data_IF_043696599868
#
_entry.id   IF_043696599868
#
_cell.length_a   1.000
_cell.length_b   1.000
_cell.length_c   1.000
_cell.angle_alpha   90.00
_cell.angle_beta   90.00
_cell.angle_gamma   90.00
#
_symmetry.space_group_name_H-M   'P 1'
#
loop_
_entity.id
_entity.type
_entity.pdbx_description
1 polymer ?
#
# COMPACT_ATOMS: atom_id res chain seq x y z
N UNK A 1 -36.20 8.22 33.09
CA UNK A 1 -34.90 8.45 32.90
C UNK A 1 -34.34 7.11 32.31
N UNK A 2 -34.80 6.04 32.64
CA UNK A 2 -34.10 5.13 31.68
C UNK A 2 -33.78 4.87 30.37
N UNK A 3 -35.58 5.26 29.80
CA UNK A 3 -35.58 5.11 28.35
C UNK A 3 -34.84 5.93 27.54
N UNK A 4 -33.91 7.07 28.22
CA UNK A 4 -33.38 8.54 27.45
C UNK A 4 -31.81 7.78 27.46
N UNK A 5 -31.46 6.83 28.75
CA UNK A 5 -30.31 6.41 28.39
C UNK A 5 -29.95 5.37 27.52
N UNK A 6 -30.79 4.17 27.40
CA UNK A 6 -30.94 3.42 25.98
C UNK A 6 -30.61 4.10 24.62
N UNK A 7 -31.51 4.95 24.77
CA UNK A 7 -31.69 5.97 23.33
C UNK A 7 -30.31 6.45 22.88
N UNK A 8 -29.67 6.85 24.06
CA UNK A 8 -28.15 7.31 23.78
C UNK A 8 -27.03 6.43 23.85
N UNK A 9 -27.39 5.02 24.71
CA UNK A 9 -26.65 3.95 24.69
C UNK A 9 -26.79 3.60 22.82
N UNK A 10 -28.00 3.35 22.31
CA UNK A 10 -28.21 2.48 21.20
C UNK A 10 -27.50 3.40 20.08
N UNK A 11 -27.81 4.81 20.03
CA UNK A 11 -27.10 6.26 19.10
C UNK A 11 -25.38 5.55 19.03
N UNK A 12 -25.20 5.84 20.62
CA UNK A 12 -23.57 5.42 20.47
C UNK A 12 -23.41 4.41 19.72
N UNK A 13 -24.15 3.48 19.77
CA UNK A 13 -23.77 2.01 19.78
C UNK A 13 -23.80 2.07 17.68
N UNK A 14 -25.31 3.13 17.49
CA UNK A 14 -25.49 2.52 15.84
C UNK A 14 -24.29 4.06 14.86
N UNK A 15 -24.09 4.45 15.82
CA UNK A 15 -22.86 5.96 15.41
C UNK A 15 -21.35 4.95 15.68
N UNK A 16 -21.18 4.32 16.54
CA UNK A 16 -20.03 3.28 16.55
C UNK A 16 -20.38 1.88 15.31
N UNK A 17 -21.49 1.33 15.33
CA UNK A 17 -21.32 0.42 14.26
C UNK A 17 -21.21 1.44 12.58
N UNK A 18 -21.63 2.54 12.28
CA UNK A 18 -21.52 3.23 11.06
C UNK A 18 -20.29 3.60 11.03
N UNK A 19 -18.97 3.50 11.94
CA UNK A 19 -18.32 4.00 12.10
C UNK A 19 -16.81 2.85 11.96
N UNK A 20 -17.31 1.44 11.95
CA UNK A 20 -16.31 0.25 11.56
C UNK A 20 -16.15 0.34 9.84
N UNK A 21 -15.46 1.42 9.87
CA UNK A 21 -14.70 1.32 8.06
C UNK A 21 -13.20 0.70 8.74
N UNK A 22 -13.70 -0.59 8.05
CA UNK A 22 -12.13 -1.34 8.30
C UNK A 22 -11.16 -0.73 7.76
N UNK A 23 -10.17 -0.25 8.38
CA UNK A 23 -8.68 0.30 7.73
C UNK A 23 -8.28 -1.11 7.48
N UNK A 24 -8.15 -1.05 6.03
CA UNK A 24 -7.46 -2.11 5.39
C UNK A 24 -6.18 -1.53 4.73
N UNK A 25 -5.39 -1.91 5.13
CA UNK A 25 -3.53 -2.40 4.74
C UNK A 25 -2.92 -2.89 4.01
N UNK A 26 -1.91 -3.17 3.08
CA UNK A 26 -1.37 -3.46 1.98
C UNK A 26 -0.37 -4.85 2.61
N UNK A 27 -0.10 -5.77 1.61
CA UNK A 27 0.33 -7.06 2.10
C UNK A 27 2.14 -6.90 2.59
N UNK A 28 2.88 -5.76 2.18
CA UNK A 28 4.11 -5.36 3.34
C UNK A 28 3.43 -4.26 3.85
N UNK A 29 3.94 -4.14 5.24
CA UNK A 29 3.77 -3.13 6.06
C UNK A 29 5.10 -2.16 5.52
N UNK A 30 4.78 -1.03 5.71
CA UNK A 30 5.43 0.40 5.41
C UNK A 30 6.81 -0.04 5.43
N UNK A 31 7.92 -0.73 6.46
CA UNK A 31 9.02 -0.57 7.06
C UNK A 31 9.60 -2.31 5.79
N UNK A 32 8.92 -2.74 5.14
CA UNK A 32 9.32 -3.84 4.73
C UNK A 32 9.25 -3.07 3.20
N UNK A 33 8.43 -2.48 2.59
CA UNK A 33 8.57 -1.67 1.41
C UNK A 33 9.95 -0.73 1.48
N UNK A 34 10.02 -0.06 2.62
CA UNK A 34 11.51 1.11 2.53
C UNK A 34 12.59 0.16 2.80
N UNK A 35 12.58 -0.73 3.31
CA UNK A 35 13.71 -2.04 3.51
C UNK A 35 14.29 -2.65 2.48
N UNK A 36 13.83 -2.86 1.50
CA UNK A 36 13.81 -3.11 0.14
C UNK A 36 14.42 -1.84 -0.73
N UNK A 37 13.83 -0.78 -0.38
CA UNK A 37 14.87 0.54 -1.01
C UNK A 37 16.11 0.23 -0.05
N UNK A 38 16.04 0.37 1.02
CA UNK A 38 17.48 0.77 1.54
C UNK A 38 18.75 -0.75 0.56
N UNK A 39 17.81 -1.91 1.13
CA UNK A 39 18.78 -3.02 0.58
C UNK A 39 19.37 -3.08 -0.93
N UNK A 40 18.65 -1.92 -2.05
CA UNK A 40 18.76 -2.15 -3.40
C UNK A 40 19.73 -1.10 -3.72
N UNK A 41 19.63 0.20 -2.41
CA UNK A 41 19.64 1.27 -2.58
C UNK A 41 21.23 1.31 -3.32
N UNK A 42 22.62 1.58 -2.38
CA UNK A 42 23.90 0.92 -2.67
C UNK A 42 24.35 0.95 -3.79
N UNK A 43 23.84 -0.62 -4.11
CA UNK A 43 24.26 -1.02 -5.64
C UNK A 43 23.27 -1.33 -6.72
N UNK A 44 22.24 -1.18 -6.57
CA UNK A 44 21.87 -1.10 -8.08
C UNK A 44 20.63 0.49 -8.37
N UNK A 45 19.52 1.19 -7.06
CA UNK A 45 19.04 2.37 -7.71
C UNK A 45 19.99 3.85 -7.95
N UNK A 46 20.98 4.01 -6.74
CA UNK A 46 21.97 4.88 -6.66
C UNK A 46 22.89 5.03 -8.29
N UNK A 47 23.14 3.83 -8.44
CA UNK A 47 24.16 3.59 -9.70
C UNK A 47 23.20 4.06 -10.55
N UNK A 48 21.72 3.56 -10.94
CA UNK A 48 21.06 3.54 -12.11
C UNK A 48 20.58 5.40 -12.31
N UNK A 49 20.53 5.93 -11.04
CA UNK A 49 20.34 7.55 -11.25
C UNK A 49 21.28 7.95 -11.58
N UNK A 50 22.45 7.46 -11.38
CA UNK A 50 23.27 8.60 -11.99
C UNK A 50 24.34 8.11 -13.15
N UNK A 51 23.46 6.69 -13.26
CA UNK A 51 23.29 6.97 -15.31
C UNK A 51 22.90 7.65 -15.77
N UNK A 52 21.60 7.98 -15.15
CA UNK A 52 20.73 8.81 -15.92
C UNK A 52 20.65 10.19 -15.95
N UNK A 53 21.38 10.52 -14.41
CA UNK A 53 21.83 11.75 -14.25
C UNK A 53 23.29 12.05 -13.66
N UNK A 54 23.97 11.91 -14.80
CA UNK A 54 25.39 12.16 -14.18
C UNK A 54 25.46 13.29 -13.29
N UNK A 55 25.20 14.25 -13.32
CA UNK A 55 25.93 15.62 -12.62
C UNK A 55 24.96 15.42 -11.08
N UNK A 56 24.56 14.43 -10.52
CA UNK A 56 23.55 14.50 -9.55
C UNK A 56 24.61 14.73 -8.53
N UNK A 57 24.00 15.79 -7.08
CA UNK A 57 24.89 16.12 -5.97
C UNK A 57 24.51 14.87 -4.96
N UNK A 58 25.33 14.64 -4.05
CA UNK A 58 24.96 13.83 -2.64
C UNK A 58 23.55 13.97 -2.43
N UNK A 59 23.41 15.46 -1.98
CA UNK A 59 22.21 16.06 -1.75
C UNK A 59 20.82 15.65 -2.29
N UNK A 60 20.95 15.81 -3.83
CA UNK A 60 19.96 15.23 -4.73
C UNK A 60 19.66 13.95 -4.89
N UNK A 61 20.56 12.91 -4.53
CA UNK A 61 20.81 11.35 -4.47
C UNK A 61 20.07 11.61 -3.09
N UNK A 62 20.43 11.96 -2.04
CA UNK A 62 19.65 11.55 -0.69
C UNK A 62 17.88 12.31 -0.68
N UNK A 63 17.83 13.34 -1.55
CA UNK A 63 16.12 13.89 -1.67
C UNK A 63 15.50 12.80 -2.51
N UNK A 64 16.70 12.36 -3.55
CA UNK A 64 16.09 11.38 -4.43
C UNK A 64 15.35 9.86 -3.57
N UNK A 65 16.69 9.77 -2.82
CA UNK A 65 16.20 7.99 -1.62
C UNK A 65 14.65 8.67 -1.30
N UNK A 66 14.47 10.09 -0.74
CA UNK A 66 13.25 10.09 0.05
C UNK A 66 12.11 10.25 -1.29
N UNK A 67 12.41 10.04 -2.38
CA UNK A 67 11.47 9.93 -3.12
C UNK A 67 10.90 8.77 -3.64
N UNK A 68 12.17 8.02 -3.67
CA UNK A 68 11.95 6.23 -3.87
C UNK A 68 11.41 6.08 -2.55
N UNK A 69 11.45 6.31 -1.26
CA UNK A 69 10.68 5.33 -0.08
C UNK A 69 9.21 6.33 -0.52
N UNK A 70 8.93 7.72 -0.75
CA UNK A 70 7.07 7.60 -1.09
C UNK A 70 6.79 6.76 -2.36
N UNK A 71 7.06 6.35 -3.10
CA UNK A 71 7.25 5.67 -4.52
C UNK A 71 6.78 4.59 -3.62
N UNK A 72 7.51 3.99 -3.03
CA UNK A 72 7.12 2.61 -2.04
C UNK A 72 6.01 2.31 -1.67
N UNK A 73 5.64 3.83 -1.09
CA UNK A 73 4.13 3.54 -0.12
C UNK A 73 3.46 3.95 -0.69
N UNK A 74 3.46 4.58 -1.65
CA UNK A 74 2.12 6.00 -2.09
C UNK A 74 1.23 5.15 -2.54
N UNK A 75 1.40 3.87 -3.37
CA UNK A 75 0.52 3.01 -3.52
C UNK A 75 -0.79 2.43 -2.15
N UNK A 76 -0.56 3.10 -1.18
CA UNK A 76 -1.52 2.39 -0.40
C UNK A 76 -1.97 3.82 0.67
N UNK A 77 -1.87 4.23 0.12
CA UNK A 77 -1.98 6.24 0.59
C UNK A 77 -3.94 6.25 0.87
N UNK A 78 -4.75 5.48 0.02
CA UNK A 78 -5.66 5.10 0.15
C UNK A 78 -6.20 4.85 1.36
N UNK A 79 -5.86 3.67 1.83
CA UNK A 79 -5.87 3.32 3.34
C UNK A 79 -6.00 4.36 4.53
N UNK A 80 -4.91 5.14 4.13
CA UNK A 80 -5.18 6.64 5.47
C UNK A 80 -6.10 7.32 5.23
N UNK A 81 -5.94 8.21 6.70
CA UNK A 81 -6.51 8.86 6.85
C UNK A 81 -6.80 10.09 5.81
N UNK A 82 -8.18 10.60 5.61
CA UNK A 82 -8.20 11.74 4.16
C UNK A 82 -7.91 10.47 3.34
N UNK A 83 -7.15 9.47 3.16
CA UNK A 83 -7.09 8.72 1.44
C UNK A 83 -8.95 7.89 0.92
N UNK A 84 -8.53 8.04 0.05
CA UNK A 84 -9.47 7.35 -0.97
C UNK A 84 -9.43 6.15 -1.23
N UNK A 85 -10.21 4.42 -0.63
CA UNK A 85 -10.20 3.27 -1.67
C UNK A 85 -10.16 2.87 -2.92
N UNK A 86 -10.36 3.72 -3.60
CA UNK A 86 -10.37 3.72 -5.17
C UNK A 86 -8.99 3.79 -5.47
N UNK A 87 -8.63 5.08 -5.34
CA UNK A 87 -7.53 5.50 -5.64
C UNK A 87 -5.72 4.12 -5.30
N UNK A 88 -6.18 3.60 -4.45
CA UNK A 88 -5.05 2.47 -3.35
C UNK A 88 -5.75 1.07 -4.55
N UNK A 89 -7.26 1.13 -4.98
CA UNK A 89 -7.82 -0.25 -5.09
C UNK A 89 -7.45 0.00 -7.07
N UNK A 90 -7.27 0.82 -7.57
CA UNK A 90 -7.07 1.12 -9.19
C UNK A 90 -5.56 0.48 -9.20
N UNK A 91 -4.42 1.23 -8.30
CA UNK A 91 -3.46 1.10 -8.86
C UNK A 91 -2.88 -0.29 -8.01
N UNK A 92 -3.56 -1.18 -7.52
CA UNK A 92 -3.09 -2.40 -7.07
C UNK A 92 -3.86 -3.22 -8.09
N UNK A 93 -5.26 -3.31 -8.68
CA UNK A 93 -5.58 -4.13 -9.17
C UNK A 93 -6.23 -4.09 -10.87
N UNK A 94 -6.15 -2.87 -11.18
CA UNK A 94 -6.35 -2.19 -12.64
C UNK A 94 -5.84 -1.61 -12.96
N UNK A 95 -5.00 -1.78 -14.34
CA UNK A 95 -3.90 -1.45 -15.01
C UNK A 95 -2.60 -1.68 -14.41
N UNK A 96 -2.30 -2.47 -13.23
CA UNK A 96 -1.62 -2.00 -12.06
C UNK A 96 0.16 -1.83 -13.28
N UNK A 97 0.37 -2.32 -13.84
CA UNK A 97 1.84 -2.29 -14.65
C UNK A 97 1.75 -1.18 -15.71
N UNK A 98 0.65 -0.91 -16.11
CA UNK A 98 0.36 0.68 -16.99
C UNK A 98 0.94 1.47 -16.15
N UNK A 99 0.14 1.55 -14.94
CA UNK A 99 0.45 2.60 -14.17
C UNK A 99 2.04 2.49 -14.01
N UNK A 100 2.60 1.68 -13.26
CA UNK A 100 3.86 1.63 -13.20
C UNK A 100 5.03 2.03 -14.31
N UNK A 101 4.93 1.57 -15.75
CA UNK A 101 5.07 2.12 -17.10
C UNK A 101 4.83 3.62 -17.22
N UNK A 102 3.68 4.27 -16.95
CA UNK A 102 3.22 5.80 -16.98
C UNK A 102 4.12 6.57 -16.28
N UNK A 103 3.87 5.99 -14.83
CA UNK A 103 5.22 6.78 -13.99
C UNK A 103 6.60 7.01 -14.43
N UNK A 104 7.24 5.93 -14.93
CA UNK A 104 8.35 5.33 -15.30
C UNK A 104 9.00 6.08 -16.50
N UNK A 105 7.80 6.30 -17.60
CA UNK A 105 7.97 7.78 -19.43
C UNK A 105 7.52 8.83 -18.92
N UNK A 106 6.86 9.05 -17.64
CA UNK A 106 6.08 10.79 -17.29
C UNK A 106 7.41 11.20 -16.69
N UNK A 107 8.22 10.51 -16.02
CA UNK A 107 9.25 10.92 -15.33
C UNK A 107 10.62 12.04 -15.66
N UNK A 108 10.03 13.54 -15.19
CA UNK A 108 11.16 14.37 -15.98
C UNK A 108 12.33 14.65 -15.19
N UNK A 109 12.74 14.67 -14.19
CA UNK A 109 13.70 14.85 -13.13
C UNK A 109 14.42 13.29 -12.26
N UNK A 110 15.65 13.57 -11.33
CA UNK A 110 15.62 12.42 -10.68
C UNK A 110 14.92 12.20 -9.50
N UNK A 111 14.41 13.29 -8.81
CA UNK A 111 13.05 12.62 -7.97
C UNK A 111 11.94 12.08 -8.42
N UNK A 112 11.44 12.30 -9.55
CA UNK A 112 10.20 11.97 -9.85
C UNK A 112 10.29 10.61 -10.12
N UNK A 113 11.87 10.06 -11.18
CA UNK A 113 12.37 9.01 -11.68
C UNK A 113 12.25 7.83 -10.16
N UNK A 114 12.88 8.60 -9.31
CA UNK A 114 13.37 8.01 -7.86
C UNK A 114 11.99 7.49 -7.40
N UNK A 115 11.29 8.76 -7.32
CA UNK A 115 9.57 8.18 -6.85
C UNK A 115 8.75 6.76 -7.95
N UNK A 116 9.09 7.07 -9.39
CA UNK A 116 8.45 5.85 -10.44
C UNK A 116 9.14 4.57 -9.75
N UNK A 117 10.95 4.54 -9.60
CA UNK A 117 11.38 3.25 -8.94
C UNK A 117 10.57 2.69 -7.87
N UNK A 118 10.25 3.71 -6.92
CA UNK A 118 10.09 3.46 -5.92
C UNK A 118 8.27 2.41 -5.94
N UNK A 119 7.91 3.34 -6.75
CA UNK A 119 6.12 2.26 -7.19
C UNK A 119 6.88 1.13 -7.72
N UNK A 120 7.57 0.87 -8.59
CA UNK A 120 7.97 -0.73 -9.18
C UNK A 120 8.35 -0.81 -8.20
N UNK A 121 8.79 -0.73 -7.36
CA UNK A 121 9.66 -1.77 -5.91
C UNK A 121 8.22 -1.96 -5.20
N UNK A 122 7.16 -1.16 -4.45
CA UNK A 122 5.57 -1.45 -4.27
C UNK A 122 4.79 -2.73 -5.48
N UNK A 123 5.57 -2.34 -6.21
CA UNK A 123 4.72 -3.61 -7.55
C UNK A 123 5.46 -5.13 -7.65
N UNK A 124 6.86 -4.94 -7.18
CA UNK A 124 7.45 -6.28 -7.22
C UNK A 124 7.50 -6.97 -5.42
N UNK A 125 7.41 -5.77 -4.75
CA UNK A 125 7.03 -6.40 -3.20
C UNK A 125 5.55 -6.91 -3.24
N UNK A 126 4.78 -6.49 -3.80
CA UNK A 126 3.00 -7.35 -3.41
C UNK A 126 3.33 -8.46 -4.50
N UNK A 127 3.52 -8.25 -5.78
CA UNK A 127 3.35 -9.23 -6.52
C UNK A 127 4.18 -10.62 -6.42
N UNK A 128 5.30 -10.17 -5.25
CA UNK A 128 5.47 -11.91 -4.99
C UNK A 128 5.83 -12.16 -3.45
N UNK A 129 5.68 -11.02 -2.60
CA UNK A 129 5.55 -10.63 -0.77
C UNK A 129 4.05 -11.41 -0.53
N UNK A 130 2.84 -10.86 -1.54
CA UNK A 130 2.12 -11.34 -1.02
C UNK A 130 1.68 -13.28 -1.06
N UNK A 131 1.87 -13.48 -2.37
CA UNK A 131 1.41 -14.89 -2.35
C UNK A 131 2.37 -15.48 -2.28
N UNK A 132 3.87 -15.61 -1.30
CA UNK A 132 4.93 -16.59 -1.27
C UNK A 132 4.76 -16.35 -0.07
N UNK A 133 4.84 -15.32 0.47
CA UNK A 133 4.74 -14.75 2.22
C UNK A 133 3.63 -14.30 2.72
N UNK A 134 3.21 -13.77 2.47
CA UNK A 134 1.85 -12.97 3.44
C UNK A 134 0.79 -13.81 3.45
N UNK A 135 0.04 -14.20 2.35
CA UNK A 135 -0.92 -15.35 2.28
C UNK A 135 -0.72 -16.66 2.96
N UNK A 136 0.81 -17.36 3.04
CA UNK A 136 0.57 -18.48 3.59
C UNK A 136 1.00 -18.64 4.86
N UNK A 137 1.53 -17.48 5.47
CA UNK A 137 2.06 -16.77 6.86
C UNK A 137 0.80 -16.88 7.38
N UNK A 138 -0.60 -15.96 7.02
CA UNK A 138 -1.53 -15.79 7.63
C UNK A 138 -2.27 -17.08 8.14
N UNK A 139 -2.59 -18.15 6.93
CA UNK A 139 -2.91 -19.41 6.94
C UNK A 139 -2.30 -20.49 8.04
N UNK A 140 -0.51 -19.94 8.00
CA UNK A 140 0.29 -20.94 9.60
C UNK A 140 -0.27 -19.93 11.10
N UNK A 141 -0.88 -18.56 10.86
CA UNK A 141 -0.63 -18.25 12.40
C UNK A 141 -2.44 -17.77 12.69
N UNK A 142 -3.37 -18.36 11.77
CA UNK A 142 -4.61 -18.33 11.59
C UNK A 142 -5.42 -19.23 11.56
N UNK A 143 -5.15 -20.33 12.59
CA UNK A 143 -5.76 -22.29 11.55
C UNK A 143 -7.46 -21.50 11.56
N UNK A 144 -8.01 -20.79 12.47
CA UNK A 144 -9.27 -20.67 11.41
C UNK A 144 -9.64 -20.39 10.64
N UNK A 145 -9.15 -19.43 9.90
CA UNK A 145 -8.35 -18.75 8.47
C UNK A 145 -8.31 -19.54 7.50
N UNK A 146 -7.44 -20.69 8.08
CA UNK A 146 -6.90 -21.73 6.88
C UNK A 146 -7.80 -22.74 7.11
N UNK A 147 -8.67 -23.23 8.26
CA UNK A 147 -9.70 -24.23 8.01
C UNK A 147 -11.07 -23.95 6.81
N UNK A 148 -11.01 -22.33 6.89
CA UNK A 148 -12.13 -21.84 5.94
C UNK A 148 -11.40 -21.87 4.83
N UNK A 149 -10.54 -21.05 4.13
CA UNK A 149 -10.07 -20.75 3.43
C UNK A 149 -8.71 -21.37 2.26
N UNK A 150 -7.94 -22.35 3.42
CA UNK A 150 -6.65 -23.30 2.88
C UNK A 150 -5.66 -22.60 3.22
N UNK A 151 -4.70 -23.10 2.78
CA UNK A 151 -3.21 -22.70 2.60
C UNK A 151 -2.95 -21.80 2.88
N UNK A 152 -3.19 -20.39 1.88
CA UNK A 152 -2.86 -19.55 1.22
C UNK A 152 -4.88 -18.31 1.67
N UNK A 153 -3.99 -17.32 2.22
CA UNK A 153 -5.46 -16.57 2.33
C UNK A 153 -5.41 -15.30 2.16
N UNK A 154 -5.66 -14.76 1.23
CA UNK A 154 -5.69 -13.24 0.69
C UNK A 154 -6.10 -12.06 1.47
N UNK A 155 -6.22 -11.14 1.11
CA UNK A 155 -6.67 -10.20 1.98
C UNK A 155 -7.91 -9.89 2.07
N UNK A 156 -8.78 -10.08 0.49
CA UNK A 156 -10.41 -10.15 0.28
C UNK A 156 -10.57 -11.33 1.35
N UNK A 157 -10.16 -12.07 1.93
CA UNK A 157 -10.60 -13.13 2.22
C UNK A 157 -11.11 -12.90 4.03
N UNK A 158 -9.41 -12.49 4.48
CA UNK A 158 -9.38 -11.48 5.56
C UNK A 158 -8.44 -11.03 6.49
N UNK A 159 -8.87 -9.28 5.57
CA UNK A 159 -8.22 -8.22 5.54
C UNK A 159 -7.74 -8.36 6.96
N UNK A 160 -8.65 -8.27 7.95
CA UNK A 160 -7.77 -8.55 9.66
C UNK A 160 -6.51 -8.57 9.97
N UNK A 161 -6.83 -10.39 9.53
CA UNK A 161 -5.63 -11.25 9.60
C UNK A 161 -3.85 -10.70 9.09
N UNK A 162 -4.59 -10.53 7.34
CA UNK A 162 -3.63 -10.00 7.07
C UNK A 162 -2.71 -8.66 7.45
N UNK A 163 -3.88 -7.52 7.40
CA UNK A 163 -2.72 -6.71 8.69
C UNK A 163 -2.22 -7.09 9.50
N UNK A 164 -2.61 -7.84 11.08
CA UNK A 164 -1.49 -8.11 11.44
C UNK A 164 -0.77 -8.95 11.16
N UNK A 165 -0.75 -10.11 10.58
CA UNK A 165 0.72 -10.40 9.55
C UNK A 165 1.94 -9.54 9.27
N UNK A 166 0.96 -8.50 8.56
CA UNK A 166 2.42 -7.50 8.02
C UNK A 166 3.01 -6.53 8.87
N UNK A 167 1.81 -5.97 9.85
CA UNK A 167 2.92 -5.57 10.92
C UNK A 167 3.60 -6.40 11.93
N UNK A 168 3.11 -7.40 11.97
CA UNK A 168 3.96 -8.20 12.67
C UNK A 168 5.31 -8.63 12.31
N UNK A 169 5.67 -8.82 11.23
CA UNK A 169 6.71 -8.78 10.01
C UNK A 169 7.46 -7.30 10.71
N UNK A 170 6.86 -6.17 10.23
CA UNK A 170 7.90 -5.65 10.95
C UNK A 170 8.50 -5.09 11.91
N UNK A 171 7.61 -5.32 13.46
CA UNK A 171 7.74 -5.49 14.56
C UNK A 171 8.84 -7.10 14.38
N UNK A 172 8.81 -7.73 14.15
CA UNK A 172 9.73 -9.18 13.76
C UNK A 172 11.06 -9.08 13.47
N UNK A 173 11.07 -8.40 12.11
CA UNK A 173 12.62 -7.56 11.67
C UNK A 173 13.08 -6.61 11.97
N UNK A 174 12.26 -5.56 12.35
CA UNK A 174 12.78 -4.47 13.56
C UNK A 174 13.73 -4.80 14.69
N UNK A 175 13.24 -5.73 15.42
CA UNK A 175 13.70 -6.30 16.68
C UNK A 175 14.89 -7.36 16.15
N UNK A 176 14.44 -8.01 14.90
CA UNK A 176 16.24 -8.38 14.59
C UNK A 176 17.21 -7.81 14.50
N UNK A 177 16.76 -6.27 13.99
CA UNK A 177 17.76 -5.09 13.40
C UNK A 177 17.74 -5.55 12.08
N UNK A 178 17.33 -6.01 11.48
CA UNK A 178 17.25 -6.53 9.96
C UNK A 178 17.11 -5.20 9.06
N UNK A 179 15.76 -4.49 9.74
CA UNK A 179 15.90 -3.32 9.03
C UNK A 179 16.70 -2.18 9.49
N UNK A 180 16.91 -1.21 8.82
CA UNK A 180 18.43 -0.15 9.07
C UNK A 180 17.66 0.99 9.76
N UNK A 181 17.68 0.36 11.12
CA UNK A 181 17.38 2.15 12.11
C UNK A 181 18.46 3.19 11.81
N UNK A 182 19.56 2.72 11.95
CA UNK A 182 20.55 4.24 11.35
C UNK A 182 21.04 4.83 10.37
N UNK A 183 19.92 4.09 8.85
CA UNK A 183 19.97 5.04 7.92
C UNK A 183 18.40 5.97 8.15
N UNK A 184 17.82 4.99 9.05
CA UNK A 184 16.46 6.11 9.40
C UNK A 184 16.74 7.18 10.16
N UNK A 185 17.35 7.00 11.24
CA UNK A 185 18.20 8.37 11.87
C UNK A 185 18.23 9.54 11.44
N UNK A 186 18.54 9.20 10.22
CA UNK A 186 19.39 10.39 9.36
C UNK A 186 18.30 10.51 8.11
N UNK A 187 17.69 9.90 8.03
CA UNK A 187 16.43 9.92 7.13
C UNK A 187 15.33 10.95 7.49
N UNK A 188 14.68 11.67 6.71
CA UNK A 188 13.79 12.84 6.86
C UNK A 188 12.36 12.83 6.71
N UNK A 189 12.46 11.54 6.41
CA UNK A 189 10.79 10.89 5.61
C UNK A 189 10.60 10.57 4.41
N UNK A 190 9.50 9.98 3.97
CA UNK A 190 9.18 9.99 2.68
C UNK A 190 8.50 11.42 1.66
N UNK A 191 9.25 11.65 0.34
CA UNK A 191 8.92 12.51 -0.27
C UNK A 191 7.41 11.68 -1.62
N UNK A 192 5.96 12.30 -1.62
CA UNK A 192 5.18 11.99 -2.70
C UNK A 192 5.46 12.91 -3.75
N UNK A 193 5.56 12.54 -4.94
CA UNK A 193 5.83 13.40 -6.42
C UNK A 193 4.77 13.63 -6.79
N UNK A 194 4.04 14.46 -6.51
CA UNK A 194 2.46 15.06 -6.93
C UNK A 194 2.09 14.97 -8.52
N UNK A 195 3.40 15.61 -9.01
CA UNK A 195 3.32 15.93 -10.61
C UNK A 195 3.27 15.02 -10.92
N UNK A 196 4.32 14.03 -11.34
CA UNK A 196 4.55 12.87 -12.09
C UNK A 196 3.05 11.12 -11.72
N UNK A 197 2.98 11.77 -10.58
CA UNK A 197 1.63 10.47 -9.94
C UNK A 197 0.52 11.13 -10.54
N UNK A 198 0.23 13.11 -11.02
CA UNK A 198 -0.82 12.84 -11.29
C UNK A 198 -0.90 12.50 -12.92
N UNK A 199 0.03 12.89 -13.66
CA UNK A 199 0.30 12.42 -15.29
C UNK A 199 0.27 11.22 -15.51
N UNK A 200 0.96 10.44 -14.74
CA UNK A 200 0.53 8.74 -14.91
C UNK A 200 -0.75 8.26 -14.60
N UNK A 201 -1.53 8.89 -13.39
CA UNK A 201 -2.89 8.62 -13.09
C UNK A 201 -3.51 9.02 -14.03
N UNK A 202 -3.48 9.94 -14.84
CA UNK A 202 -4.43 10.36 -15.77
C UNK A 202 -3.96 9.90 -17.09
N UNK A 203 -3.00 9.58 -17.25
CA UNK A 203 -2.68 8.39 -18.58
C UNK A 203 -3.07 7.33 -18.62
N UNK A 204 -2.89 6.70 -17.57
CA UNK A 204 -3.56 5.19 -17.09
C UNK A 204 -5.02 5.37 -17.14
N UNK A 205 -5.59 6.08 -16.41
CA UNK A 205 -6.93 5.73 -15.81
C UNK A 205 -8.07 6.84 -16.41
N UNK A 206 -7.24 8.16 -16.97
CA UNK A 206 -8.57 9.13 -17.27
C UNK A 206 -8.84 9.90 -16.98
N UNK A 207 -8.62 10.02 -15.40
CA UNK A 207 -8.87 10.32 -13.70
C UNK A 207 -7.86 11.18 -13.42
N UNK A 208 -8.05 12.52 -13.15
CA UNK A 208 -7.00 13.34 -12.43
C UNK A 208 -7.25 12.75 -11.22
N UNK A 209 -6.14 13.25 -10.32
CA UNK A 209 -5.79 12.74 -8.95
C UNK A 209 -7.08 13.39 -7.83
N UNK A 210 -7.49 15.07 -8.75
CA UNK A 210 -8.78 15.43 -8.07
C UNK A 210 -10.03 15.11 -8.20
N UNK A 211 -10.29 14.22 -9.25
CA UNK A 211 -11.11 13.65 -9.08
C UNK A 211 -11.84 12.49 -8.62
N UNK A 212 -10.78 12.05 -7.86
CA UNK A 212 -10.51 11.13 -6.58
C UNK A 212 -10.45 11.70 -5.23
N UNK A 213 -9.16 12.46 -5.24
CA UNK A 213 -8.80 13.08 -3.63
C UNK A 213 -10.23 14.53 -3.64
N UNK A 214 -10.22 14.80 -2.34
CA UNK A 214 -11.00 16.12 -2.19
C UNK A 214 -10.12 16.87 -1.82
N UNK A 215 -8.65 16.40 -1.40
CA UNK A 215 -7.20 17.46 -0.74
C UNK A 215 -6.08 16.70 -0.69
N UNK A 216 -6.14 16.13 -2.15
CA UNK A 216 -4.40 15.67 -1.69
C UNK A 216 -3.53 16.09 -1.11
N UNK A 217 -3.24 17.02 -1.23
CA UNK A 217 -2.30 17.67 -0.43
C UNK A 217 -2.22 17.50 1.18
N UNK A 218 -3.65 17.66 1.82
CA UNK A 218 -3.90 17.04 3.43
C UNK A 218 -3.81 15.43 3.11
N UNK A 219 -4.13 14.74 2.21
CA UNK A 219 -4.05 12.98 2.32
C UNK A 219 -2.93 12.87 2.83
N UNK A 220 -2.04 13.29 1.68
CA UNK A 220 0.02 13.16 1.97
C UNK A 220 0.07 14.00 3.33
N UNK A 221 0.06 15.01 3.27
CA UNK A 221 0.78 15.68 4.59
C UNK A 221 0.07 14.47 6.23
N UNK A 222 -1.35 14.02 6.25
CA UNK A 222 -1.97 13.01 6.80
C UNK A 222 -1.20 12.02 7.01
N UNK A 223 -1.20 10.96 6.02
CA UNK A 223 -0.21 9.90 5.85
C UNK A 223 1.42 10.34 6.63
N UNK A 224 1.54 10.75 5.87
CA UNK A 224 3.05 10.83 6.15
C UNK A 224 3.12 11.23 7.88
N UNK A 225 1.76 11.83 8.65
CA UNK A 225 2.16 12.06 10.06
C UNK A 225 1.75 10.67 10.92
N UNK A 226 0.77 10.17 10.09
CA UNK A 226 0.71 8.49 10.45
C UNK A 226 1.47 7.91 10.82
N UNK A 227 2.43 7.96 9.35
CA UNK A 227 3.40 6.75 9.21
C UNK A 227 5.02 7.75 10.72
N UNK A 228 5.25 8.71 10.75
CA UNK A 228 5.99 9.12 11.80
C UNK A 228 6.03 8.91 13.33
N UNK A 229 4.24 8.68 12.99
CA UNK A 229 3.87 8.46 14.82
C UNK A 229 4.37 6.59 14.57
N UNK A 230 3.37 5.95 13.91
CA UNK A 230 3.31 4.52 13.62
C UNK A 230 5.01 3.76 14.14
N UNK A 231 6.22 4.39 13.44
CA UNK A 231 7.51 3.16 13.90
C UNK A 231 7.62 4.13 15.19
N UNK A 232 7.73 4.61 15.81
CA UNK A 232 7.87 4.50 17.11
C UNK A 232 6.88 3.65 18.04
N UNK A 233 5.78 3.41 17.25
CA UNK A 233 4.74 2.70 18.15
C UNK A 233 5.40 1.40 18.12
N UNK A 234 5.68 0.59 16.55
CA UNK A 234 6.23 -0.41 16.68
C UNK A 234 7.48 -0.87 16.85
N UNK A 235 8.36 0.55 16.94
CA UNK A 235 9.72 0.30 17.97
C UNK A 235 9.46 -0.26 19.31
N UNK A 236 8.89 0.62 19.86
CA UNK A 236 8.56 0.20 21.65
C UNK A 236 8.10 -1.10 21.63
N UNK A 237 6.86 -1.36 20.53
CA UNK A 237 6.36 -2.88 20.74
C UNK A 237 7.16 -3.70 20.69
N UNK A 238 8.35 -3.69 19.66
CA UNK A 238 8.77 -4.71 19.34
C UNK A 238 9.90 -4.79 20.74
N UNK A 239 10.72 -3.67 21.19
CA UNK A 239 10.94 -3.57 22.29
C UNK A 239 10.68 -4.14 23.23
N UNK A 240 9.39 -4.23 23.63
CA UNK A 240 8.91 -4.53 24.49
C UNK A 240 8.72 -6.36 24.97
N UNK A 241 8.18 -7.11 23.31
CA UNK A 241 8.01 -8.22 23.45
C UNK A 241 9.25 -9.05 23.09
N UNK A 242 10.35 -8.44 22.92
CA UNK A 242 11.74 -8.93 22.06
C UNK A 242 13.17 -8.48 22.29
N UNK A 243 12.57 -8.06 23.92
CA UNK A 243 14.03 -7.16 24.94
C UNK A 243 15.66 -8.15 24.77
N UNK A 244 15.35 -9.44 25.34
CA UNK A 244 16.17 -9.78 25.74
C UNK A 244 16.70 -10.57 24.07
N UNK A 245 16.08 -10.87 23.49
CA UNK A 245 16.44 -11.49 22.16
C UNK A 245 16.92 -10.34 21.26
N UNK A 246 16.57 -8.89 21.13
CA UNK A 246 17.38 -7.79 20.73
C UNK A 246 18.93 -7.65 21.05
N UNK A 247 18.51 -7.72 22.76
CA UNK A 247 19.98 -7.41 23.28
C UNK A 247 21.00 -8.24 23.43
N UNK A 248 20.59 -10.10 22.89
CA UNK A 248 21.90 -10.94 22.87
C UNK A 248 22.03 -10.77 21.61
N UNK A 249 20.97 -10.85 20.48
CA UNK A 249 21.98 -10.17 18.93
C UNK A 249 22.46 -8.82 18.65
N UNK A 250 22.39 -7.99 19.73
CA UNK A 250 23.05 -6.84 19.24
C UNK A 250 23.73 -6.29 20.70
N UNK A 251 24.74 -6.52 21.25
CA UNK A 251 25.37 -6.58 22.64
C UNK A 251 25.28 -5.00 22.81
N UNK A 252 24.86 -4.54 24.18
CA UNK A 252 25.18 -2.74 24.21
C UNK A 252 23.78 -1.91 23.66
N UNK A 253 22.78 -2.65 22.82
CA UNK A 253 21.67 -2.00 21.94
C UNK A 253 20.88 -1.76 23.73
N UNK A 254 20.50 -0.18 23.63
CA UNK A 254 19.52 0.41 24.58
C UNK A 254 17.92 0.77 23.98
N UNK A 255 17.09 0.33 24.85
CA UNK A 255 15.97 1.10 24.21
C UNK A 255 15.81 2.47 23.48
N UNK A 256 16.78 3.48 23.84
CA UNK A 256 16.57 4.65 23.48
C UNK A 256 17.54 4.51 21.81
N UNK A 257 18.26 3.69 21.72
CA UNK A 257 19.03 3.69 20.46
C UNK A 257 18.26 2.18 19.47
N UNK A 258 17.51 1.65 19.89
CA UNK A 258 16.38 0.71 19.26
C UNK A 258 15.10 1.50 18.72
N UNK A 259 14.45 2.58 19.61
CA UNK A 259 13.33 3.40 19.26
C UNK A 259 13.68 4.07 18.65
N UNK A 260 13.03 4.30 17.33
CA UNK A 260 13.26 5.10 16.06
C UNK A 260 12.08 6.08 16.67
N UNK A 261 12.77 7.47 16.50
CA UNK A 261 11.72 8.34 16.83
C UNK A 261 12.53 10.25 15.94
N UNK A 262 12.25 10.41 14.99
CA UNK A 262 12.37 11.56 14.52
C UNK A 262 12.33 12.40 14.78
N UNK A 263 13.56 13.68 14.90
CA UNK A 263 13.07 14.49 15.73
C UNK A 263 11.99 15.73 15.03
N UNK A 264 11.10 16.08 16.01
CA UNK A 264 10.11 16.87 15.96
C UNK A 264 10.98 18.17 14.62
N UNK A 265 12.17 18.84 15.49
CA UNK A 265 12.84 19.87 14.31
C UNK A 265 13.09 19.46 12.73
N UNK A 266 13.79 18.33 12.89
CA UNK A 266 13.79 17.90 11.32
C UNK A 266 12.71 17.82 10.19
N UNK A 267 11.45 17.13 10.99
CA UNK A 267 10.43 17.00 10.34
C UNK A 267 9.94 18.04 10.24
N UNK A 268 9.63 19.29 11.13
CA UNK A 268 9.19 20.54 10.97
C UNK A 268 10.10 21.58 9.99
N UNK A 269 11.32 21.23 9.88
CA UNK A 269 12.03 22.04 8.55
C UNK A 269 11.97 20.97 7.26
N UNK A 270 11.71 20.50 7.27
CA UNK A 270 11.54 18.97 5.84
C UNK A 270 10.04 19.78 5.57
N UNK A 271 9.09 19.28 6.25
CA UNK A 271 7.58 19.68 5.87
C UNK A 271 6.99 20.63 6.82
N UNK A 272 7.38 21.19 7.04
CA UNK A 272 7.17 22.92 7.45
C UNK A 272 6.04 22.57 9.26
N UNK A 273 5.47 23.35 9.46
CA UNK A 273 4.53 23.63 10.85
C UNK A 273 3.83 23.06 10.82
N UNK A 274 2.77 23.09 9.83
CA UNK A 274 1.39 23.01 10.14
C UNK A 274 1.59 21.40 9.18
N UNK A 275 0.85 20.64 10.32
CA UNK A 275 0.59 19.02 10.07
C UNK A 275 -0.73 19.06 10.29
N UNK A 276 -1.54 18.20 8.68
CA UNK A 276 -2.98 18.21 9.09
C UNK A 276 -3.13 16.61 9.95
N UNK A 277 -3.19 16.90 11.32
CA UNK A 277 -3.34 15.90 12.20
C UNK A 277 -4.51 15.18 11.76
N UNK A 278 -4.92 13.76 11.57
CA UNK A 278 -5.71 12.84 11.34
C UNK A 278 -6.83 13.60 12.81
N UNK A 279 -7.93 14.13 13.15
CA UNK A 279 -8.55 14.17 14.27
C UNK A 279 -8.76 13.20 15.84
N UNK A 280 -9.17 12.69 16.14
CA UNK A 280 -9.54 11.87 17.20
C UNK A 280 -9.06 10.14 16.76
N UNK A 281 -8.92 10.19 15.51
CA UNK A 281 -8.74 8.85 15.05
C UNK A 281 -7.07 8.48 15.52
N UNK A 282 -6.57 8.89 14.87
CA UNK A 282 -5.12 7.76 15.05
C UNK A 282 -4.41 7.91 16.58
N UNK A 283 -5.13 8.63 17.35
CA UNK A 283 -5.12 8.78 19.12
C UNK A 283 -5.50 7.71 19.33
N UNK A 284 -6.38 6.93 18.67
CA UNK A 284 -7.48 6.01 19.20
C UNK A 284 -6.76 4.76 18.38
N UNK A 285 -6.74 4.69 17.23
CA UNK A 285 -5.66 3.45 16.39
C UNK A 285 -4.41 3.22 17.43
N UNK A 286 -3.48 4.14 17.81
CA UNK A 286 -2.79 4.21 18.68
C UNK A 286 -3.06 3.82 19.84
N UNK A 287 -4.14 4.51 20.71
CA UNK A 287 -4.89 4.08 22.11
C UNK A 287 -5.97 2.70 21.56
N UNK A 288 -6.28 2.17 20.63
CA UNK A 288 -6.71 1.05 20.43
C UNK A 288 -5.79 -0.40 20.12
N UNK A 289 -4.58 0.11 20.10
CA UNK A 289 -3.38 -0.51 19.96
C UNK A 289 -2.80 -1.23 21.80
N UNK A 290 -3.24 0.04 22.04
CA UNK A 290 -2.79 0.40 23.35
C UNK A 290 -3.30 -0.09 24.60
N UNK A 291 -5.25 -0.22 24.49
CA UNK A 291 -6.36 0.45 25.67
C UNK A 291 -7.23 -1.58 24.74
N UNK A 292 -6.42 -2.39 24.30
CA UNK A 292 -7.55 -3.36 23.56
C UNK A 292 -7.60 -4.05 24.86
N UNK A 293 -8.83 -4.50 25.45
CA UNK A 293 -9.31 -5.08 26.77
C UNK A 293 -8.83 -6.54 25.94
N UNK A 294 -8.14 -6.84 27.25
CA UNK A 294 -7.41 -8.72 27.27
C UNK A 294 -8.75 -9.46 27.33
N UNK A 295 -10.19 -8.75 27.01
CA UNK A 295 -11.26 -10.32 27.08
C UNK A 295 -12.26 -9.67 25.98
N UNK A 296 -12.91 -10.57 25.19
CA UNK A 296 -14.09 -10.29 24.33
C UNK A 296 -13.43 -10.51 23.18
N UNK A 297 -14.41 -10.25 22.12
CA UNK A 297 -14.16 -10.41 20.52
C UNK A 297 -13.31 -9.38 20.06
N UNK A 298 -12.30 -8.28 20.68
CA UNK A 298 -11.46 -7.64 20.56
C UNK A 298 -10.15 -8.36 20.69
N UNK A 299 -10.13 -9.62 21.54
CA UNK A 299 -8.67 -10.74 21.81
C UNK A 299 -8.16 -10.60 20.37
N UNK A 300 -8.78 -10.41 19.46
CA UNK A 300 -8.18 -11.21 17.80
C UNK A 300 -7.40 -10.28 17.15
N UNK A 301 -7.68 -8.95 17.64
CA UNK A 301 -6.43 -7.77 17.94
C UNK A 301 -5.60 -7.51 18.42
N UNK A 302 -5.22 -8.81 19.18
CA UNK A 302 -3.84 -8.87 19.33
C UNK A 302 -2.50 -9.05 18.09
N UNK A 303 -1.76 -8.14 18.21
CA UNK A 303 -0.56 -8.16 17.40
C UNK A 303 0.42 -9.83 17.73
N UNK A 304 -0.26 -10.65 16.76
CA UNK A 304 0.64 -11.78 16.95
C UNK A 304 2.22 -11.55 15.73
N UNK A 305 2.95 -11.75 16.75
CA UNK A 305 4.44 -11.64 16.32
C UNK A 305 4.69 -12.99 15.68
N UNK A 306 4.93 -13.25 14.09
CA UNK A 306 5.17 -14.42 14.00
C UNK A 306 6.11 -15.49 14.33
N UNK A 307 5.61 -16.74 14.21
CA UNK A 307 6.67 -17.87 14.46
C UNK A 307 7.80 -18.11 14.13
N UNK A 308 9.18 -18.97 13.99
CA UNK A 308 10.15 -19.27 13.06
C UNK A 308 9.60 -19.68 11.79
N UNK A 309 8.60 -20.25 11.80
CA UNK A 309 8.14 -21.08 10.12
C UNK A 309 7.53 -19.72 9.41
N UNK A 310 6.67 -19.10 9.80
CA UNK A 310 6.15 -17.73 8.92
C UNK A 310 7.19 -17.12 8.48
N UNK A 311 8.44 -16.48 9.89
CA UNK A 311 9.71 -16.01 9.15
C UNK A 311 10.54 -16.12 8.37
N UNK A 312 10.84 -17.62 8.24
CA UNK A 312 11.50 -18.22 7.36
C UNK A 312 10.61 -17.71 6.09
N UNK A 313 9.49 -18.45 5.97
CA UNK A 313 8.74 -17.95 4.51
C UNK A 313 8.62 -16.15 4.39
N UNK A 314 8.80 -15.65 4.97
CA UNK A 314 8.29 -14.49 5.08
C UNK A 314 10.01 -14.05 4.26
N UNK A 315 10.54 -14.47 4.93
CA UNK A 315 12.45 -14.05 4.39
C UNK A 315 12.24 -14.46 3.22
N UNK A 316 12.17 -15.54 2.83
CA UNK A 316 12.34 -16.59 1.24
C UNK A 316 11.33 -15.46 0.50
N UNK A 317 10.55 -14.73 0.67
CA UNK A 317 9.77 -13.75 -0.20
C UNK A 317 9.71 -12.86 -0.48
N UNK A 318 10.98 -11.88 0.72
CA UNK A 318 11.60 -10.88 0.80
C UNK A 318 12.96 -10.74 -0.11
N UNK A 319 13.69 -12.25 -0.26
CA UNK A 319 14.57 -12.92 -0.91
C UNK A 319 14.48 -12.70 -2.44
N UNK A 320 12.98 -12.89 -2.81
CA UNK A 320 12.65 -13.14 -3.88
C UNK A 320 12.27 -12.04 -4.48
N UNK A 321 11.40 -10.95 -3.86
CA UNK A 321 11.18 -9.91 -4.22
C UNK A 321 12.33 -8.96 -4.32
N UNK A 322 13.74 -8.92 -3.68
CA UNK A 322 14.28 -8.04 -4.12
C UNK A 322 15.76 -8.76 -5.44
N UNK A 323 15.28 -10.45 -5.60
CA UNK A 323 15.68 -10.39 -6.41
C UNK A 323 15.09 -10.21 -7.94
N UNK A 324 13.97 -10.27 -7.93
CA UNK A 324 13.42 -9.46 -9.03
C UNK A 324 13.28 -8.51 -9.14
N UNK A 325 13.32 -7.62 -8.28
CA UNK A 325 13.43 -5.78 -8.09
C UNK A 325 14.80 -5.73 -8.89
N UNK A 326 15.89 -6.01 -8.50
CA UNK A 326 17.26 -6.04 -8.76
C UNK A 326 17.44 -6.27 -10.07
N UNK A 327 17.07 -7.54 -10.55
CA UNK A 327 16.58 -8.14 -11.93
C UNK A 327 16.33 -7.06 -13.18
N UNK A 328 15.01 -6.42 -12.66
CA UNK A 328 14.29 -5.24 -13.26
C UNK A 328 15.32 -3.76 -13.55
N UNK A 329 15.68 -3.15 -12.41
CA UNK A 329 16.39 -2.15 -12.27
C UNK A 329 17.66 -2.41 -13.14
N UNK A 330 18.33 -3.74 -13.19
CA UNK A 330 19.43 -3.50 -14.18
C UNK A 330 19.61 -4.01 -15.21
N UNK A 331 17.95 -4.25 -16.16
CA UNK A 331 17.75 -4.35 -17.31
C UNK A 331 16.72 -2.78 -18.19
N UNK A 332 17.08 -2.25 -17.19
CA UNK A 332 16.15 -0.96 -17.60
C UNK A 332 16.72 0.09 -18.40
N UNK A 333 18.14 0.18 -18.45
CA UNK A 333 19.01 0.77 -19.24
C UNK A 333 19.01 0.62 -20.58
N UNK A 334 18.73 -0.86 -21.09
CA UNK A 334 18.52 -1.43 -21.81
C UNK A 334 17.17 -1.68 -23.42
N UNK A 335 16.18 -1.97 -21.91
CA UNK A 335 15.16 -2.10 -22.44
C UNK A 335 13.84 -1.07 -22.02
N UNK A 336 12.79 -0.82 -23.13
CA UNK A 336 11.36 -0.49 -22.46
C UNK A 336 11.21 -1.29 -21.50
N UNK A 337 10.46 -1.36 -20.13
CA UNK A 337 10.12 -2.35 -19.61
C UNK A 337 8.34 -2.28 -19.58
N UNK A 338 7.83 -3.62 -19.96
CA UNK A 338 6.31 -3.49 -20.36
C UNK A 338 5.88 -4.25 -19.05
N UNK A 339 5.55 -3.78 -17.74
CA UNK A 339 5.20 -4.35 -16.77
C UNK A 339 3.50 -5.61 -17.25
N UNK A 340 3.55 -6.32 -16.39
CA UNK A 340 1.89 -7.14 -17.06
C UNK A 340 0.83 -6.32 -15.74
N UNK A 341 0.48 -6.21 -16.36
CA UNK A 341 -0.98 -5.45 -15.17
C UNK A 341 -1.45 -6.55 -14.55
N UNK A 342 -1.39 -7.01 -13.16
CA UNK A 342 -1.40 -7.58 -12.15
C UNK A 342 -2.63 -7.08 -11.07
N UNK A 343 -3.22 -8.07 -10.47
CA UNK A 343 -3.52 -7.93 -8.90
C UNK A 343 -2.51 -7.92 -8.06
N UNK A 344 -2.48 -7.24 -7.17
CA UNK A 344 -1.48 -7.26 -5.96
C UNK A 344 -1.44 -8.61 -5.22
N UNK A 345 -2.75 -8.80 -4.65
CA UNK A 345 -2.45 -9.61 -3.74
C UNK A 345 -2.71 -10.90 -4.32
N UNK A 346 -2.41 -11.56 -5.43
CA UNK A 346 -2.10 -12.55 -5.89
C UNK A 346 -1.22 -12.97 -6.88
N UNK A 347 -0.60 -11.90 -7.06
CA UNK A 347 0.37 -11.97 -7.78
C UNK A 347 0.20 -12.18 -9.48
N UNK A 348 -1.03 -12.53 -9.53
CA UNK A 348 -1.59 -13.40 -11.26
C UNK A 348 -1.97 -11.95 -12.37
N UNK A 349 -2.54 -12.30 -13.54
CA UNK A 349 -2.72 -11.40 -14.17
C UNK A 349 -4.05 -11.10 -14.08
N UNK A 350 -4.72 -9.63 -13.77
CA UNK A 350 -5.59 -9.26 -13.72
C UNK A 350 -6.65 -9.76 -14.36
N UNK A 351 -7.58 -10.48 -14.36
CA UNK A 351 -8.63 -11.23 -15.37
C UNK A 351 -10.03 -11.40 -14.79
N UNK A 352 -10.95 -11.14 -15.18
CA UNK A 352 -12.54 -11.04 -14.52
C UNK A 352 -12.53 -12.10 -13.84
N UNK A 353 -13.57 -12.57 -12.79
CA UNK A 353 -13.23 -13.54 -11.89
C UNK A 353 -12.30 -14.32 -10.92
N UNK A 354 -11.25 -13.63 -11.31
CA UNK A 354 -10.12 -13.93 -10.68
C UNK A 354 -9.64 -13.89 -9.44
N UNK A 355 -10.62 -12.12 -9.03
CA UNK A 355 -9.85 -12.05 -7.84
C UNK A 355 -11.27 -10.78 -7.45
N UNK A 356 -11.64 -11.07 -6.18
CA UNK A 356 -12.98 -10.14 -5.75
C UNK A 356 -12.67 -8.64 -6.79
N UNK A 357 -11.81 -8.06 -5.35
CA UNK A 357 -11.85 -6.81 -5.12
C UNK A 357 -11.14 -6.19 -6.63
N UNK A 358 -10.51 -6.92 -7.32
CA UNK A 358 -10.55 -6.45 -8.73
C UNK A 358 -11.52 -6.32 -9.73
N UNK A 359 -12.36 -7.02 -9.62
CA UNK A 359 -13.62 -6.77 -10.41
C UNK A 359 -14.56 -5.60 -9.40
N UNK A 360 -14.84 -5.35 -8.25
CA UNK A 360 -15.46 -4.76 -7.60
C UNK A 360 -14.82 -3.67 -7.86
N UNK A 361 -13.34 -3.29 -8.15
CA UNK A 361 -12.23 -2.29 -8.56
C UNK A 361 -12.82 -1.44 -9.91
N UNK A 362 -13.09 -2.69 -11.05
CA UNK A 362 -13.47 -2.39 -12.08
C UNK A 362 -14.88 -1.89 -12.50
N UNK A 363 -15.87 -2.41 -11.52
CA UNK A 363 -16.93 -1.95 -11.29
C UNK A 363 -17.28 -0.61 -10.69
N UNK A 364 -16.61 0.08 -9.65
CA UNK A 364 -16.46 1.05 -9.59
C UNK A 364 -15.86 2.46 -10.70
N UNK A 365 -14.90 1.55 -11.56
CA UNK A 365 -14.01 2.60 -11.96
C UNK A 365 -14.67 2.92 -13.28
N UNK A 366 -15.41 1.75 -13.41
CA UNK A 366 -16.15 2.27 -15.14
C UNK A 366 -17.57 3.56 -14.64
N UNK A 367 -18.06 2.91 -13.32
CA UNK A 367 -19.19 4.30 -13.03
C UNK A 367 -18.87 5.43 -12.88
N UNK A 368 -17.27 5.26 -12.07
CA UNK A 368 -16.30 6.85 -12.40
C UNK A 368 -16.41 7.58 -13.63
N UNK A 369 -15.60 6.73 -14.15
CA UNK A 369 -15.60 7.18 -15.81
C UNK A 369 -16.50 7.49 -16.35
N UNK A 370 -18.03 6.42 -16.49
CA UNK A 370 -19.48 6.94 -17.06
C UNK A 370 -19.34 8.27 -16.72
N UNK A 371 -19.46 8.95 -15.04
CA UNK A 371 -19.75 10.33 -14.72
C UNK A 371 -19.15 11.24 -15.62
N UNK A 372 -18.12 10.95 -16.47
CA UNK A 372 -17.83 12.97 -17.80
C UNK A 372 -18.24 11.84 -18.98
N UNK A 373 -18.93 10.81 -18.78
CA UNK A 373 -18.91 10.20 -20.18
C UNK A 373 -17.96 10.03 -21.03
N UNK A 374 -16.42 8.91 -20.35
CA UNK A 374 -15.70 8.35 -20.95
C UNK A 374 -14.54 9.76 -21.26
N UNK A 375 -14.43 10.71 -21.13
CA UNK A 375 -14.53 12.02 -22.24
C UNK A 375 -12.57 11.83 -22.42
N UNK A 376 -11.77 11.46 -20.88
CA UNK A 376 -10.49 11.55 -21.03
C UNK A 376 -9.98 9.99 -21.39
N UNK A 377 -11.09 8.92 -21.30
CA UNK A 377 -10.57 7.28 -21.75
C UNK A 377 -9.79 7.78 -22.60
N UNK A 378 -8.20 6.92 -22.85
CA UNK A 378 -7.53 6.46 -23.84
C UNK A 378 -8.19 5.89 -24.63
N UNK A 379 -8.37 5.28 -25.92
CA UNK A 379 -8.30 4.01 -26.69
C UNK A 379 -8.01 3.07 -26.25
N UNK A 380 -6.87 3.04 -25.49
CA UNK A 380 -5.83 1.78 -24.80
C UNK A 380 -6.90 1.61 -23.65
N UNK A 381 -7.31 2.49 -22.72
CA UNK A 381 -7.68 2.33 -21.74
C UNK A 381 -9.41 1.70 -22.03
N UNK A 382 -10.41 1.99 -23.18
CA UNK A 382 -11.57 2.07 -23.16
C UNK A 382 -11.02 0.29 -24.03
N UNK A 383 -10.24 -0.16 -24.72
CA UNK A 383 -10.09 -1.36 -25.13
C UNK A 383 -9.75 -2.11 -23.61
N UNK A 384 -9.08 -1.91 -22.72
CA UNK A 384 -8.86 -2.69 -21.83
C UNK A 384 -10.00 -3.08 -20.94
N UNK A 385 -11.10 -1.92 -20.67
CA UNK A 385 -12.38 -2.37 -20.12
C UNK A 385 -13.29 -3.12 -20.85
N UNK A 386 -13.34 -2.66 -21.81
CA UNK A 386 -14.06 -3.91 -23.33
C UNK A 386 -13.88 -5.20 -22.77
N UNK A 387 -12.14 -5.24 -23.09
CA UNK A 387 -11.54 -6.73 -23.00
C UNK A 387 -12.05 -7.60 -21.68
N UNK A 388 -11.77 -6.85 -20.40
CA UNK A 388 -12.14 -7.51 -18.98
C UNK A 388 -13.49 -7.73 -19.31
N UNK A 389 -14.41 -6.93 -19.65
CA UNK A 389 -15.76 -7.21 -18.82
C UNK A 389 -16.44 -8.16 -20.36
N UNK A 390 -15.59 -8.39 -21.37
CA UNK A 390 -15.54 -9.23 -22.67
C UNK A 390 -15.70 -11.01 -22.25
N UNK A 391 -15.33 -11.81 -21.14
CA UNK A 391 -14.69 -12.92 -21.13
C UNK A 391 -15.87 -13.43 -20.01
N UNK A 392 -16.37 -12.92 -18.70
CA UNK A 392 -16.86 -13.30 -17.50
C UNK A 392 -17.60 -12.43 -16.65
N UNK A 393 -19.11 -12.08 -17.72
CA UNK A 393 -19.60 -11.18 -17.19
C UNK A 393 -20.76 -11.73 -15.96
N UNK A 394 -20.76 -13.26 -15.89
CA UNK A 394 -21.71 -14.26 -14.98
C UNK A 394 -21.75 -14.17 -13.72
N UNK A 395 -20.02 -14.13 -13.05
CA UNK A 395 -19.55 -13.80 -11.58
C UNK A 395 -19.56 -12.65 -11.67
N UNK A 396 -18.67 -11.35 -12.27
CA UNK A 396 -18.78 -10.08 -12.10
C UNK A 396 -20.29 -9.72 -11.50
N UNK A 397 -21.23 -10.14 -12.35
CA UNK A 397 -22.46 -9.54 -12.04
C UNK A 397 -23.39 -10.43 -10.80
N UNK A 398 -22.95 -11.59 -10.49
CA UNK A 398 -23.68 -12.47 -9.67
C UNK A 398 -22.87 -11.52 -7.95
N UNK A 399 -21.49 -11.06 -8.02
CA UNK A 399 -20.54 -10.19 -7.38
C UNK A 399 -21.40 -8.59 -7.19
N UNK A 400 -21.69 -7.81 -7.91
CA UNK A 400 -22.16 -6.79 -7.91
C UNK A 400 -23.54 -6.59 -7.86
N UNK A 401 -24.69 -7.32 -7.99
CA UNK A 401 -25.83 -7.25 -7.66
C UNK A 401 -26.55 -6.98 -8.82
N UNK A 402 -28.12 -6.70 -9.19
CA UNK A 402 -28.72 -6.59 -10.29
C UNK A 402 -28.27 -5.15 -10.69
N UNK A 403 -28.58 -4.40 -9.55
CA UNK A 403 -29.04 -2.84 -9.83
C UNK A 403 -27.39 -2.03 -10.39
N UNK A 404 -26.62 -2.64 -9.76
CA UNK A 404 -25.14 -2.12 -9.86
C UNK A 404 -24.90 -2.50 -10.97
N UNK A 405 -25.24 -3.74 -12.10
CA UNK A 405 -24.88 -4.39 -12.59
C UNK A 405 -25.34 -3.61 -13.94
N UNK A 406 -26.87 -3.85 -13.63
CA UNK A 406 -27.59 -2.88 -14.82
C UNK A 406 -27.08 -1.40 -15.20
N UNK A 407 -26.40 -0.95 -14.08
CA UNK A 407 -25.42 0.16 -14.74
C UNK A 407 -24.17 0.22 -15.07
N UNK A 408 -23.61 -0.93 -15.01
CA UNK A 408 -22.63 -1.58 -15.16
C UNK A 408 -22.69 -1.64 -16.88
N UNK A 409 -23.52 -2.41 -17.31
CA UNK A 409 -24.10 -2.61 -18.19
C UNK A 409 -24.08 -1.18 -19.35
N UNK A 410 -24.94 -0.64 -18.81
CA UNK A 410 -25.32 1.01 -19.40
C UNK A 410 -24.40 1.83 -19.50
N UNK A 411 -23.49 1.21 -18.80
CA UNK A 411 -22.14 2.33 -19.09
C UNK A 411 -21.41 1.66 -19.91
N UNK A 412 -20.74 0.01 -19.97
CA UNK A 412 -20.43 -0.54 -21.01
C UNK A 412 -20.84 0.06 -22.40
N UNK A 413 -22.16 -0.09 -22.23
CA UNK A 413 -23.11 0.22 -24.28
C UNK A 413 -22.26 1.64 -24.47
N UNK A 414 -22.60 2.45 -23.65
CA UNK A 414 -22.10 3.67 -23.90
C UNK A 414 -21.12 3.79 -24.34
N UNK A 415 -19.86 3.02 -23.69
CA UNK A 415 -18.24 3.40 -23.91
C UNK A 415 -18.21 2.52 -25.29
N UNK A 416 -18.80 0.92 -25.31
CA UNK A 416 -18.68 1.15 -26.74
C UNK A 416 -19.24 1.51 -28.11
N UNK A 417 -19.93 2.68 -27.58
CA UNK A 417 -20.78 3.01 -28.84
C UNK A 417 -19.90 4.24 -28.93
N UNK A 418 -18.78 4.65 -27.89
CA UNK A 418 -17.65 5.58 -28.20
C UNK A 418 -16.64 5.33 -29.37
N UNK A 419 -16.20 3.45 -29.37
CA UNK A 419 -15.17 3.25 -30.03
C UNK A 419 -15.75 3.65 -31.69
N UNK A 420 -14.34 3.61 -32.19
CA UNK A 420 -14.03 3.75 -33.57
C UNK A 420 -14.78 2.25 -34.29
N UNK A 421 -15.62 1.93 -34.63
CA UNK A 421 -16.21 0.71 -35.48
C UNK A 421 -14.71 0.36 -36.43
N UNK A 422 -13.55 -0.42 -36.21
CA UNK A 422 -12.65 -0.74 -36.92
C UNK A 422 -11.90 -2.31 -36.01
#
# INVERSE_FOLDING_TARGET
MINRFYKILLMIFATNALFLHTYKASAYSVLTHEAIIDVTWDKTIQPLLLKKYPGATEDQLKEAHAYAYGGAVAPDMGYYPYGVKLFTNLVHYVRSGDFVNALLDEANDINEYAFALGVLCHYCADRYGHPIGTNQCVAIMFPEDRAKFGSSVTYAEDPVSHIQMEFGFDVLQTARGNYASEKYHNFIGFKISQPVLERAFLKTYGLSLNDIFKDLPRTISSFRWVIKNLFPSLTRTAWSYKKKDIVKSTPGMTRRRFEYKMKTANYNHEFGKKHDRPGFFPGMLAAVIKILPKSGKLKDFKLKVPGPEAEKIFIQSFDTVQKHYVRILEKMPEKTSNFANIDYDTGENTSPGEYPLADETYNDFVLKLKGDNFKRASVSLRQNIVRFYGTCNEQIAARAGIDKWNQITAALDTLKALQPVN
#
